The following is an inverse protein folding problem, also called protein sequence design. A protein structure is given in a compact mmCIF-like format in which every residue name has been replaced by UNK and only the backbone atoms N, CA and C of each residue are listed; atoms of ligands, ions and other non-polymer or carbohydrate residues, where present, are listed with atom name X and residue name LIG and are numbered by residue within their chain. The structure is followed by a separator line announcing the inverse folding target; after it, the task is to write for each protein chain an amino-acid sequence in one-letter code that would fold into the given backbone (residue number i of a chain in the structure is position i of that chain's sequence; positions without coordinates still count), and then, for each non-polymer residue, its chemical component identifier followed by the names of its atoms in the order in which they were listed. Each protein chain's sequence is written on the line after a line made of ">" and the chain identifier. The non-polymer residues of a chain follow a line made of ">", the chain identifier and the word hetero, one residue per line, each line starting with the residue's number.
data_IF_828351487781
#
_entry.id   IF_828351487781
#
_cell.length_a   1.000
_cell.length_b   1.000
_cell.length_c   1.000
_cell.angle_alpha   90.00
_cell.angle_beta   90.00
_cell.angle_gamma   90.00
#
_symmetry.space_group_name_H-M   'P 1'
#
loop_
_entity.id
_entity.type
_entity.pdbx_description
1 polymer ?
#
# COMPACT_ATOMS: atom_id res chain seq x y z
N UNK A 1 5.46 -14.72 4.88
CA UNK A 1 4.50 -13.69 4.63
C UNK A 1 4.10 -13.09 6.10
N UNK A 2 4.62 -12.11 6.11
CA UNK A 2 4.24 -11.28 7.41
C UNK A 2 3.00 -10.62 7.27
N UNK A 3 2.45 -11.19 8.10
CA UNK A 3 0.97 -10.52 7.74
C UNK A 3 0.94 -9.25 8.97
N UNK A 4 1.80 -7.76 8.05
CA UNK A 4 1.41 -6.60 8.66
C UNK A 4 0.50 -5.31 7.37
N UNK A 5 0.49 -4.69 7.59
CA UNK A 5 -0.34 -3.92 7.09
C UNK A 5 0.72 -3.47 6.15
N UNK A 6 1.97 -3.43 5.81
CA UNK A 6 2.84 -2.61 5.26
C UNK A 6 2.67 -4.03 4.18
N UNK A 7 2.66 -5.29 4.57
CA UNK A 7 2.78 -6.45 4.28
C UNK A 7 1.52 -6.57 2.87
N UNK A 8 0.45 -5.86 3.46
CA UNK A 8 -0.23 -6.34 2.33
C UNK A 8 -0.59 -5.37 1.36
N UNK A 9 0.23 -4.09 1.68
CA UNK A 9 0.66 -2.91 0.75
C UNK A 9 1.38 -3.29 -0.07
N UNK A 10 2.66 -4.10 0.45
CA UNK A 10 4.15 -4.47 -0.57
C UNK A 10 2.93 -5.89 -1.86
N UNK A 11 2.28 -6.61 -0.83
CA UNK A 11 1.95 -7.79 -1.78
C UNK A 11 1.01 -7.22 -2.84
N UNK A 12 0.28 -6.13 -2.51
CA UNK A 12 -0.51 -5.28 -3.76
C UNK A 12 0.19 -5.01 -4.54
N UNK A 13 0.86 -4.00 -4.70
CA UNK A 13 2.34 -3.83 -5.31
C UNK A 13 2.98 -4.51 -5.94
N UNK A 14 3.58 -5.74 -5.69
CA UNK A 14 4.01 -7.33 -6.61
C UNK A 14 3.00 -7.90 -7.04
N UNK A 15 2.15 -7.89 -6.62
CA UNK A 15 1.26 -8.45 -8.06
C UNK A 15 0.32 -7.87 -8.22
N UNK A 16 0.38 -6.24 -8.96
CA UNK A 16 0.37 -5.38 -9.36
C UNK A 16 1.72 -5.51 -11.42
N UNK A 17 2.35 -5.64 -10.33
CA UNK A 17 4.07 -5.95 -11.53
C UNK A 17 4.90 -5.04 -11.38
N UNK A 18 5.06 -4.21 -10.03
CA UNK A 18 5.76 -3.07 -9.50
C UNK A 18 7.13 -3.80 -9.35
N UNK A 19 8.28 -3.05 -10.01
CA UNK A 19 9.54 -3.76 -9.79
C UNK A 19 10.03 -3.12 -7.91
N UNK A 20 10.56 -3.87 -7.11
CA UNK A 20 11.24 -3.83 -6.11
C UNK A 20 12.00 -2.11 -6.04
N UNK A 21 12.38 -2.03 -7.06
CA UNK A 21 12.94 -0.65 -7.10
C UNK A 21 11.97 0.13 -7.57
N UNK A 22 10.44 0.23 -7.82
CA UNK A 22 9.71 1.07 -8.49
C UNK A 22 8.86 1.42 -6.88
N UNK A 23 8.59 0.50 -6.14
CA UNK A 23 7.85 0.51 -4.81
C UNK A 23 8.77 0.45 -3.88
N UNK A 24 8.34 2.09 -2.68
CA UNK A 24 9.10 2.17 -1.79
C UNK A 24 8.63 2.85 -0.47
N UNK A 25 8.61 2.36 0.67
CA UNK A 25 7.91 3.02 2.02
C UNK A 25 8.85 3.92 2.20
N UNK A 26 8.62 5.04 3.03
CA UNK A 26 9.26 6.25 3.63
C UNK A 26 8.40 6.28 5.40
N UNK A 27 8.80 6.57 6.29
CA UNK A 27 8.72 7.03 7.52
C UNK A 27 9.11 8.74 7.17
N UNK A 28 7.73 9.65 7.01
CA UNK A 28 8.64 11.06 6.92
C UNK A 28 7.50 12.01 8.15
N UNK A 29 8.11 12.57 9.12
CA UNK A 29 7.84 13.46 10.14
C UNK A 29 6.64 12.50 10.67
N UNK A 30 5.05 13.19 10.87
CA UNK A 30 4.08 12.54 11.26
C UNK A 30 3.67 11.20 10.12
N UNK A 31 4.20 11.29 9.19
CA UNK A 31 3.21 10.26 8.11
C UNK A 31 4.10 9.17 7.90
N UNK A 32 3.91 7.81 7.42
CA UNK A 32 3.89 7.04 6.13
C UNK A 32 3.63 7.10 5.35
N UNK A 33 4.31 7.00 4.04
CA UNK A 33 4.49 7.46 2.60
C UNK A 33 5.16 6.14 1.94
N UNK A 34 4.05 5.67 1.06
CA UNK A 34 4.05 5.04 0.43
C UNK A 34 4.61 5.37 -1.44
N UNK A 35 5.56 5.13 -1.96
CA UNK A 35 6.15 5.87 -2.84
C UNK A 35 6.26 5.09 -4.21
N UNK A 36 5.69 5.51 -5.38
CA UNK A 36 5.48 4.79 -6.81
C UNK A 36 6.34 5.71 -7.87
N UNK A 37 7.37 5.28 -8.13
CA UNK A 37 8.66 5.88 -9.00
C UNK A 37 8.71 5.47 -10.26
N UNK A 38 9.54 6.11 -10.86
CA UNK A 38 10.44 5.79 -12.11
C UNK A 38 9.53 4.29 -13.44
N UNK A 39 8.24 5.82 -13.37
CA UNK A 39 7.14 5.15 -13.93
C UNK A 39 7.64 5.51 -15.86
N UNK A 40 7.91 4.73 -16.84
CA UNK A 40 8.83 5.64 -18.13
C UNK A 40 7.80 4.74 -19.36
N UNK A 41 6.98 3.82 -18.94
CA UNK A 41 6.72 3.43 -20.17
C UNK A 41 5.02 3.18 -19.71
N UNK A 42 4.04 2.93 -20.83
CA UNK A 42 2.89 2.45 -20.60
C UNK A 42 2.41 1.29 -19.83
N UNK A 43 3.12 0.53 -20.09
CA UNK A 43 2.79 -0.48 -19.19
C UNK A 43 2.69 -0.38 -17.37
N UNK A 44 4.17 -0.10 -17.12
CA UNK A 44 4.22 0.67 -16.12
C UNK A 44 3.38 1.61 -15.14
N UNK A 45 2.53 2.87 -16.16
CA UNK A 45 1.62 3.41 -15.83
C UNK A 45 0.42 2.12 -15.70
N UNK A 46 0.21 1.22 -15.93
CA UNK A 46 -1.04 0.58 -15.86
C UNK A 46 -0.53 -0.74 -15.05
N UNK A 47 0.44 -0.56 -14.54
CA UNK A 47 0.84 -1.28 -13.16
C UNK A 47 0.35 -0.05 -12.25
N UNK A 48 0.83 0.99 -12.38
CA UNK A 48 0.62 1.66 -10.89
C UNK A 48 -0.61 2.26 -10.99
N UNK A 49 -1.85 1.98 -11.94
CA UNK A 49 -3.00 1.98 -12.11
C UNK A 49 -3.56 1.12 -10.95
N UNK A 50 -3.05 -0.31 -11.49
CA UNK A 50 -3.55 -1.08 -10.78
C UNK A 50 -3.21 -1.40 -9.32
N UNK A 51 -2.34 -0.83 -8.94
CA UNK A 51 -1.61 -1.20 -7.74
C UNK A 51 -2.17 0.39 -6.88
N UNK A 52 -2.69 1.35 -7.33
CA UNK A 52 -3.55 2.23 -6.92
C UNK A 52 -5.01 2.07 -6.56
N UNK A 53 -5.53 1.09 -7.30
CA UNK A 53 -6.83 0.22 -6.95
C UNK A 53 -7.22 -1.05 -6.38
N UNK A 54 -5.77 -1.45 -6.27
CA UNK A 54 -5.74 -2.19 -5.25
C UNK A 54 -5.44 -1.59 -3.63
N UNK A 55 -4.59 -0.97 -3.64
CA UNK A 55 -4.28 -0.20 -2.05
C UNK A 55 -6.06 0.82 -2.05
N UNK A 56 -7.08 1.26 -2.77
CA UNK A 56 -7.99 2.27 -2.55
C UNK A 56 -8.86 0.70 -1.95
N UNK A 57 -9.08 -0.48 -2.18
CA UNK A 57 -9.81 -1.45 -2.00
C UNK A 57 -8.88 -1.59 -0.19
N UNK A 58 -8.26 -1.62 -0.39
CA UNK A 58 -7.19 -2.54 1.07
C UNK A 58 -7.73 -1.11 2.11
N UNK A 59 -7.31 0.23 2.01
CA UNK A 59 -7.74 1.41 3.12
C UNK A 59 -8.45 1.47 3.07
N UNK A 60 -10.42 1.51 2.46
CA UNK A 60 -11.15 1.18 2.54
C UNK A 60 -11.91 0.30 3.42
N UNK A 61 -11.14 -1.08 3.23
CA UNK A 61 -11.68 -2.54 4.22
C UNK A 61 -10.93 -1.97 5.62
N UNK A 62 -9.73 -1.25 5.99
CA UNK A 62 -9.07 -0.82 6.88
C UNK A 62 -9.52 0.80 7.45
N UNK A 63 -10.26 1.64 7.04
CA UNK A 63 -10.82 2.51 7.17
C UNK A 63 -10.13 3.67 7.47
N UNK A 64 -8.92 3.74 6.04
CA UNK A 64 -8.15 4.63 6.22
C UNK A 64 -8.09 5.66 4.99
N UNK A 65 -7.62 7.26 4.94
CA UNK A 65 -8.14 7.96 4.29
C UNK A 65 -6.89 8.23 3.51
N UNK A 66 -7.63 7.50 1.61
CA UNK A 66 -6.46 7.74 1.07
C UNK A 66 -6.05 9.23 0.16
N UNK A 67 -4.64 9.06 0.51
CA UNK A 67 -4.39 10.54 -0.31
C UNK A 67 -3.17 9.99 -1.08
N UNK A 68 -3.55 10.48 -2.43
CA UNK A 68 -2.86 10.46 -3.15
C UNK A 68 -1.84 11.66 -3.64
N UNK A 69 -1.04 11.63 -4.18
CA UNK A 69 -0.47 13.14 -5.00
C UNK A 69 0.78 12.43 -6.32
N UNK A 70 -0.13 12.96 -7.11
CA UNK A 70 0.83 12.29 -8.58
C UNK A 70 1.67 13.72 -9.20
N UNK A 71 2.79 13.32 -9.35
CA UNK A 71 3.87 14.53 -9.95
C UNK A 71 3.73 13.93 -11.88
N UNK A 72 3.64 15.19 -12.40
CA UNK A 72 4.01 14.57 -13.46
C UNK A 72 5.61 15.15 -14.18
N UNK A 73 5.93 14.54 -14.96
CA UNK A 73 7.32 14.54 -15.85
C UNK A 73 6.72 15.33 -16.83
N UNK A 74 7.79 16.50 -17.63
CA UNK A 74 7.63 17.57 -18.74
C UNK A 74 6.31 17.08 -19.37
N UNK A 75 6.19 18.40 -19.74
CA UNK A 75 5.18 18.85 -20.73
C UNK A 75 3.66 17.75 -20.38
N UNK A 76 3.87 17.46 -18.83
CA UNK A 76 2.23 16.99 -18.04
C UNK A 76 2.03 15.70 -19.22
N UNK A 77 2.60 14.93 -19.94
CA UNK A 77 2.25 14.18 -20.31
C UNK A 77 2.46 12.51 -20.21
N UNK A 78 3.42 12.64 -18.49
CA UNK A 78 3.72 11.09 -18.50
C UNK A 78 3.78 11.48 -16.73
N UNK A 79 3.28 10.53 -15.81
CA UNK A 79 3.36 10.25 -14.54
C UNK A 79 5.04 9.93 -14.09
N UNK A 80 5.40 10.73 -13.77
CA UNK A 80 6.84 10.38 -12.93
C UNK A 80 7.33 9.73 -11.76
N UNK A 81 5.61 10.36 -10.86
CA UNK A 81 5.67 9.60 -9.44
C UNK A 81 4.68 9.73 -8.55
N UNK A 82 4.44 8.80 -7.97
CA UNK A 82 3.15 8.82 -7.10
C UNK A 82 3.65 8.82 -5.92
N UNK A 83 2.64 9.26 -5.31
CA UNK A 83 2.91 8.87 -3.36
C UNK A 83 1.29 8.28 -2.98
N UNK A 84 1.43 7.68 -1.81
CA UNK A 84 0.47 7.48 -1.05
C UNK A 84 0.87 7.92 0.45
N UNK A 85 -0.29 9.09 0.98
CA UNK A 85 0.32 9.35 2.37
C UNK A 85 -0.87 9.07 3.58
N UNK A 86 -0.33 8.30 4.44
CA UNK A 86 -1.04 8.13 5.94
C UNK A 86 -0.23 8.87 6.63
N UNK A 87 -1.15 9.26 7.91
CA UNK A 87 -0.41 9.66 9.12
C UNK A 87 -0.25 8.64 9.88
N UNK A 88 1.02 8.77 10.23
CA UNK A 88 1.11 7.29 11.93
C UNK A 88 0.17 6.97 12.26
N UNK A 89 -0.73 8.01 13.29
CA UNK A 89 -1.60 7.40 13.82
C UNK A 89 -2.88 6.43 12.98
N UNK A 90 -3.25 6.91 11.91
CA UNK A 90 -3.80 6.27 10.82
C UNK A 90 -3.65 5.19 10.59
N UNK A 91 -2.00 4.69 10.36
CA UNK A 91 -1.23 3.47 10.15
C UNK A 91 -1.12 2.86 11.15
N UNK A 92 -0.93 3.32 12.47
CA UNK A 92 -1.12 2.35 13.65
C UNK A 92 -2.32 1.61 13.69
N UNK A 93 -3.50 2.63 13.64
CA UNK A 93 -4.85 2.00 13.62
C UNK A 93 -4.88 1.19 12.89
N UNK A 94 -4.80 1.08 11.60
CA UNK A 94 -4.66 -0.18 10.57
C UNK A 94 -3.69 -0.98 10.91
N UNK A 95 -2.55 -1.10 11.08
CA UNK A 95 -1.72 -1.89 11.65
C UNK A 95 -1.90 -2.57 12.96
N UNK A 96 -2.79 -2.30 13.62
CA UNK A 96 -3.84 -2.84 14.71
C UNK A 96 -4.41 -4.16 14.53
N UNK A 97 -5.50 -3.45 13.56
CA UNK A 97 -6.61 -4.03 13.04
C UNK A 97 -6.12 -5.24 12.09
N UNK A 98 -4.95 -5.43 11.64
CA UNK A 98 -4.04 -6.48 11.30
C UNK A 98 -3.65 -7.49 11.85
N UNK A 99 -3.19 -7.29 12.93
CA UNK A 99 -2.98 -7.82 14.41
C UNK A 99 -4.10 -8.46 14.47
N UNK A 100 -4.94 -7.61 14.99
CA UNK A 100 -6.43 -8.22 15.87
C UNK A 100 -6.90 -9.37 15.03
N UNK A 101 -6.92 -8.82 13.84
CA UNK A 101 -7.36 -10.01 12.50
C UNK A 101 -6.49 -11.10 12.29
N UNK A 102 -5.29 -11.00 12.53
CA UNK A 102 -4.46 -12.76 12.72
C UNK A 102 -4.71 -13.01 13.69
N UNK A 103 -4.54 -12.24 14.89
CA UNK A 103 -4.79 -13.18 16.37
C UNK A 103 -5.99 -14.30 16.49
N UNK A 104 -6.82 -13.48 15.61
CA UNK A 104 -8.44 -14.12 16.05
C UNK A 104 -8.59 -15.36 15.17
N UNK A 105 -8.07 -15.32 13.90
CA UNK A 105 -7.38 -16.47 12.88
C UNK A 105 -6.75 -17.36 13.49
N UNK A 106 -5.97 -16.85 13.99
CA UNK A 106 -4.99 -17.94 15.27
C UNK A 106 -5.47 -18.43 16.18
N UNK A 107 -6.18 -17.94 17.15
CA UNK A 107 -7.26 -18.63 18.26
C UNK A 107 -7.91 -19.44 17.40
N UNK A 108 -9.19 -18.74 16.24
CA UNK A 108 -9.73 -19.83 16.07
C UNK A 108 -9.24 -21.04 15.26
N UNK A 109 -8.16 -21.11 14.70
CA UNK A 109 -7.24 -22.11 14.24
C UNK A 109 -7.25 -23.20 15.73
N UNK A 110 -6.29 -22.58 16.44
CA UNK A 110 -6.44 -23.46 17.60
C UNK A 110 -7.09 -23.86 18.61
N UNK A 111 -8.70 -23.06 18.36
CA UNK A 111 -9.80 -23.93 19.01
C UNK A 111 -10.69 -24.49 17.89
N UNK A 112 -10.41 -24.68 16.88
CA UNK A 112 -11.24 -25.58 15.59
C UNK A 112 -10.54 -26.61 15.42
N UNK A 113 -8.74 -27.94 15.79
CA UNK A 113 -8.64 -28.94 16.09
C UNK A 113 -9.09 -29.63 17.51
N UNK A 114 -10.41 -30.06 17.01
CA UNK A 114 -11.25 -31.13 17.65
C UNK A 114 -12.26 -31.83 16.83
#
# INVERSE_FOLDING_TARGET
>A
MTFTFDGLVKESAEHAGLKRNQFDRQDIEDYVVYNISNIQSSLESLQAFNTLSSLSILFEEFGVPLRISVMMKDNKTKVDYVTVRLSKVEYDEASQKVKSMVERALRRKAEGEE
#
